data_IF_620449511579
#
_entry.id   IF_620449511579
#
_cell.length_a   1.000
_cell.length_b   1.000
_cell.length_c   1.000
_cell.angle_alpha   90.00
_cell.angle_beta   90.00
_cell.angle_gamma   90.00
#
_symmetry.space_group_name_H-M   'P 1'
#
loop_
_entity.id
_entity.type
_entity.pdbx_description
1 polymer ?
#
# COMPACT_ATOMS: atom_id res chain seq x y z
N UNK A 1 16.75 -12.38 6.59
CA UNK A 1 17.71 -10.99 5.68
C UNK A 1 16.79 -9.76 6.08
N UNK A 2 16.82 -9.13 6.33
CA UNK A 2 16.41 -7.82 6.60
C UNK A 2 16.84 -6.78 5.59
N UNK A 3 15.82 -7.15 4.28
CA UNK A 3 16.75 -6.78 3.62
C UNK A 3 15.36 -5.87 2.39
N UNK A 4 15.22 -4.90 2.00
CA UNK A 4 14.46 -4.23 1.54
C UNK A 4 13.82 -4.93 0.61
N UNK A 5 12.71 -4.72 0.78
CA UNK A 5 11.62 -6.58 0.59
C UNK A 5 10.82 -5.96 -1.09
N UNK A 6 11.25 -4.36 -0.89
CA UNK A 6 10.38 -4.03 -2.60
C UNK A 6 10.45 -2.52 -2.36
N UNK A 7 10.10 -1.79 -3.72
CA UNK A 7 9.91 -0.41 -4.20
C UNK A 7 8.98 -0.23 -4.73
N UNK A 8 8.83 1.01 -4.64
CA UNK A 8 7.29 1.36 -5.70
C UNK A 8 7.83 3.25 -6.31
N UNK A 9 7.75 3.19 -8.07
CA UNK A 9 7.56 4.32 -8.11
C UNK A 9 6.43 5.21 -8.76
N UNK A 10 5.74 6.03 -8.22
CA UNK A 10 4.89 6.66 -8.14
C UNK A 10 4.37 7.87 -8.76
N UNK A 11 3.32 8.33 -9.67
CA UNK A 11 2.98 10.13 -10.48
C UNK A 11 2.71 10.54 -9.00
N UNK A 12 3.44 12.25 -8.79
CA UNK A 12 3.12 12.80 -7.89
C UNK A 12 1.61 13.17 -7.88
N UNK A 13 0.52 12.92 -7.26
CA UNK A 13 -0.67 13.10 -7.38
C UNK A 13 -1.02 14.68 -6.29
N UNK A 14 -1.57 15.96 -6.57
CA UNK A 14 -1.91 16.68 -5.86
C UNK A 14 -3.60 16.03 -5.08
N UNK A 15 -3.82 17.26 -4.20
CA UNK A 15 -5.12 16.91 -3.83
C UNK A 15 -5.17 16.41 -2.02
N UNK A 16 -5.98 16.52 -1.56
CA UNK A 16 -6.26 15.59 -0.29
C UNK A 16 -7.49 15.08 0.30
N UNK A 17 -7.07 13.54 0.31
CA UNK A 17 -8.03 12.48 0.59
C UNK A 17 -9.49 13.65 1.69
N UNK A 18 -10.19 13.11 1.50
CA UNK A 18 -11.45 14.21 1.57
C UNK A 18 -12.13 13.48 2.99
N UNK A 19 -12.25 14.33 4.21
CA UNK A 19 -12.64 13.27 5.62
C UNK A 19 -13.53 12.00 5.50
N UNK A 20 -14.60 12.76 4.89
CA UNK A 20 -15.79 11.41 4.43
C UNK A 20 -14.97 10.04 4.03
N UNK A 21 -13.85 10.22 3.22
CA UNK A 21 -12.84 8.56 2.47
C UNK A 21 -11.96 8.54 3.73
N UNK A 22 -11.37 9.41 4.04
CA UNK A 22 -10.43 9.25 5.34
C UNK A 22 -11.33 8.32 6.63
N UNK A 23 -12.31 9.02 6.95
CA UNK A 23 -12.87 7.76 7.65
C UNK A 23 -13.23 6.30 7.53
N UNK A 24 -13.28 6.09 6.51
CA UNK A 24 -14.05 4.74 5.75
C UNK A 24 -13.04 4.10 5.81
N UNK A 25 -11.49 4.50 4.85
CA UNK A 25 -10.39 4.38 4.68
C UNK A 25 -9.78 3.55 6.14
N UNK A 26 -9.95 4.49 6.98
CA UNK A 26 -9.59 3.63 8.42
C UNK A 26 -10.64 2.90 9.19
N UNK A 27 -11.78 2.53 8.96
CA UNK A 27 -12.64 1.44 8.88
C UNK A 27 -12.31 0.16 8.44
N UNK A 28 -12.30 0.19 7.17
CA UNK A 28 -12.20 -0.48 6.20
C UNK A 28 -10.06 -1.39 6.77
N UNK A 29 -9.49 -0.49 6.17
CA UNK A 29 -7.73 -1.13 6.73
C UNK A 29 -7.80 -1.98 8.00
N UNK A 30 -8.81 -1.21 9.47
CA UNK A 30 -8.10 -1.44 10.40
C UNK A 30 -9.11 -3.34 10.73
N UNK A 31 -10.40 -3.31 9.46
CA UNK A 31 -10.80 -4.26 9.98
C UNK A 31 -9.99 -6.03 9.10
N UNK A 32 -9.33 -4.77 7.82
CA UNK A 32 -8.70 -5.96 7.26
C UNK A 32 -7.39 -6.68 7.60
N UNK A 33 -6.95 -5.56 8.11
CA UNK A 33 -5.23 -5.86 8.75
C UNK A 33 -5.77 -6.62 10.27
N UNK A 34 -7.26 -6.57 10.82
CA UNK A 34 -7.97 -7.51 11.79
C UNK A 34 -8.28 -8.98 11.62
N UNK A 35 -8.67 -9.05 10.34
CA UNK A 35 -8.83 -10.61 9.45
C UNK A 35 -7.44 -10.95 9.17
N UNK A 36 -6.36 -9.98 8.90
CA UNK A 36 -5.42 -11.07 8.36
C UNK A 36 -4.59 -11.26 9.73
N UNK A 37 -4.56 -10.61 10.76
CA UNK A 37 -4.03 -10.74 12.33
C UNK A 37 -4.44 -12.25 12.55
N UNK A 38 -5.87 -12.33 12.48
CA UNK A 38 -7.25 -13.00 13.35
C UNK A 38 -6.21 -14.85 12.29
N UNK A 39 -6.39 -14.52 11.22
CA UNK A 39 -6.08 -15.95 10.07
C UNK A 39 -4.60 -16.09 10.09
N UNK A 40 -4.02 -15.54 10.03
CA UNK A 40 -2.25 -15.60 9.47
C UNK A 40 -0.97 -14.58 10.30
N UNK A 41 -1.41 -14.20 11.60
CA UNK A 41 -0.66 -13.79 12.87
C UNK A 41 0.09 -12.16 12.24
N UNK A 42 0.42 -11.62 13.18
CA UNK A 42 1.03 -10.30 13.13
C UNK A 42 2.50 -10.12 11.91
N UNK A 43 2.82 -11.33 11.82
CA UNK A 43 3.99 -11.18 11.35
C UNK A 43 3.73 -11.43 9.56
N UNK A 44 2.84 -11.78 9.47
CA UNK A 44 2.04 -12.06 8.14
C UNK A 44 1.63 -10.76 7.46
N UNK A 45 0.86 -9.93 8.37
CA UNK A 45 0.56 -8.55 8.06
C UNK A 45 1.95 -8.18 7.93
N UNK A 46 2.97 -7.70 8.57
CA UNK A 46 3.75 -7.35 8.19
C UNK A 46 4.79 -7.25 6.92
N UNK A 47 4.76 -8.93 6.47
CA UNK A 47 5.00 -9.08 5.53
C UNK A 47 3.94 -8.54 3.77
N UNK A 48 3.23 -8.56 4.05
CA UNK A 48 2.19 -8.05 3.05
C UNK A 48 2.62 -6.22 3.29
N UNK A 49 2.25 -5.94 4.21
CA UNK A 49 2.79 -4.04 4.30
C UNK A 49 4.34 -4.19 3.62
N UNK A 50 4.81 -5.23 4.10
CA UNK A 50 6.39 -4.74 2.98
C UNK A 50 6.50 -5.14 1.76
N UNK A 51 5.37 -5.64 0.82
CA UNK A 51 4.87 -5.91 -0.33
C UNK A 51 4.25 -4.93 -0.86
N UNK A 52 5.19 -4.15 -2.27
CA UNK A 52 4.88 -3.12 -2.60
C UNK A 52 3.58 -3.01 -3.73
N UNK A 53 3.11 -4.62 -4.40
CA UNK A 53 2.06 -4.61 -4.88
C UNK A 53 0.92 -5.04 -4.41
N UNK A 54 1.03 -5.08 -3.22
CA UNK A 54 0.19 -6.10 -2.11
C UNK A 54 -0.25 -4.08 -1.20
N UNK A 55 0.61 -3.79 -0.93
CA UNK A 55 0.44 -2.02 -0.38
C UNK A 55 -0.61 -1.19 -1.47
N UNK A 56 -0.21 -1.66 -2.75
CA UNK A 56 -0.72 -0.88 -3.40
C UNK A 56 -2.53 -1.14 -3.85
N UNK A 57 -2.20 -2.52 -4.27
CA UNK A 57 -3.27 -2.96 -3.93
C UNK A 57 -4.73 -2.91 -2.76
N UNK A 58 -3.98 -2.81 -1.55
CA UNK A 58 -4.35 -2.38 -0.38
C UNK A 58 -4.98 -0.83 -0.62
N UNK A 59 -4.30 -0.24 -1.00
CA UNK A 59 -4.81 1.41 -0.97
C UNK A 59 -5.95 1.24 -2.02
N UNK A 60 -5.66 0.48 -3.46
CA UNK A 60 -6.93 0.66 -3.81
C UNK A 60 -8.21 0.17 -3.29
N UNK A 61 -8.18 -1.10 -2.92
CA UNK A 61 -9.51 -1.35 -2.30
C UNK A 61 -9.91 -0.49 -1.50
N UNK A 62 -9.46 0.65 -0.40
CA UNK A 62 -9.41 1.48 0.18
C UNK A 62 -10.04 2.54 -0.54
N UNK A 63 -10.33 2.49 -1.93
CA UNK A 63 -10.79 3.75 -2.48
C UNK A 63 -10.15 4.99 -2.91
N UNK A 64 -8.57 4.62 -2.95
CA UNK A 64 -7.61 6.08 -3.58
C UNK A 64 -7.60 5.36 -4.81
N UNK A 65 -6.73 6.40 -5.54
CA UNK A 65 -6.92 5.92 -7.54
C UNK A 65 -5.52 5.28 -7.11
N UNK A 66 -5.55 3.78 -8.28
CA UNK A 66 -4.84 3.02 -7.88
C UNK A 66 -3.38 3.17 -8.07
N UNK A 67 -2.80 3.94 -8.66
CA UNK A 67 -1.91 4.34 -9.30
C UNK A 67 -1.14 5.59 -8.74
N UNK A 68 -1.65 6.47 -7.46
CA UNK A 68 -1.49 7.58 -6.88
C UNK A 68 -0.48 7.13 -5.97
N UNK A 69 0.48 8.36 -5.78
CA UNK A 69 1.26 8.73 -4.48
C UNK A 69 0.77 8.55 -3.34
N UNK A 70 -0.11 9.40 -3.37
CA UNK A 70 -1.35 9.43 -2.35
C UNK A 70 -1.46 8.14 -1.46
N UNK A 71 -1.40 7.26 -1.85
CA UNK A 71 -1.75 5.98 -1.33
C UNK A 71 -0.83 5.80 0.16
N UNK A 72 0.34 5.92 0.00
CA UNK A 72 1.41 5.49 0.98
C UNK A 72 1.01 6.77 1.84
N UNK A 73 1.08 7.56 1.68
CA UNK A 73 0.07 8.91 3.30
C UNK A 73 -0.97 8.12 3.40
N UNK A 74 -1.73 7.89 2.75
CA UNK A 74 -3.22 7.94 3.03
C UNK A 74 -3.59 6.53 3.57
N UNK A 75 -2.99 5.44 3.07
CA UNK A 75 -3.26 4.24 3.73
C UNK A 75 -2.24 4.11 5.15
N UNK A 76 -1.12 4.39 5.37
CA UNK A 76 0.05 4.72 6.77
C UNK A 76 -1.07 5.51 7.54
N UNK A 77 -1.51 6.19 7.18
CA UNK A 77 -2.66 7.75 8.19
C UNK A 77 -3.71 6.85 8.90
N UNK A 78 -4.31 6.20 7.59
CA UNK A 78 -5.64 5.48 8.27
C UNK A 78 -5.54 4.02 8.83
N UNK A 79 -4.21 3.53 8.61
CA UNK A 79 -3.80 2.37 9.90
C UNK A 79 -3.22 3.24 11.25
N UNK A 80 -2.66 3.92 11.17
CA UNK A 80 -2.03 4.73 12.57
C UNK A 80 -3.62 4.89 13.28
N UNK A 81 -4.57 5.90 12.52
CA UNK A 81 -6.15 5.96 13.42
C UNK A 81 -6.54 4.92 13.55
N UNK A 82 -6.84 3.69 12.81
CA UNK A 82 -7.56 2.94 12.94
C UNK A 82 -7.46 1.32 13.55
N UNK A 83 -6.01 1.88 13.78
CA UNK A 83 -4.96 0.32 14.74
C UNK A 83 -5.06 0.61 15.95
N UNK A 84 -4.67 1.59 16.35
CA UNK A 84 -4.21 2.80 17.64
C UNK A 84 -5.45 2.43 18.47
N UNK A 85 -6.33 2.45 18.50
CA UNK A 85 -7.42 1.80 18.96
C UNK A 85 -7.43 0.16 19.84
N UNK A 86 -7.43 -0.08 18.81
CA UNK A 86 -7.16 -1.97 18.76
C UNK A 86 -5.58 -2.31 19.13
N UNK A 87 -4.80 -1.85 19.71
CA UNK A 87 -3.23 -1.93 19.55
C UNK A 87 -3.02 -2.92 21.29
N UNK A 88 -4.03 -2.90 22.11
CA UNK A 88 -3.76 -4.00 23.19
C UNK A 88 -3.90 -4.82 22.81
N UNK A 89 -4.97 -5.44 21.41
CA UNK A 89 -5.42 -6.43 21.56
C UNK A 89 -4.77 -6.86 20.35
N UNK A 90 -4.37 -6.32 19.17
CA UNK A 90 -4.11 -7.02 18.38
C UNK A 90 -2.54 -6.87 18.31
N UNK A 91 -1.93 -6.38 19.19
CA UNK A 91 -0.70 -6.03 19.69
C UNK A 91 0.19 -5.75 18.30
N UNK A 92 -0.49 -4.76 17.82
CA UNK A 92 0.35 -3.76 16.45
C UNK A 92 0.19 -2.62 16.84
N UNK A 93 1.36 -1.85 16.62
CA UNK A 93 1.47 -0.49 16.66
C UNK A 93 1.98 0.56 15.24
N UNK A 94 1.08 1.69 15.01
CA UNK A 94 1.77 2.16 14.06
C UNK A 94 2.52 3.60 13.94
N UNK A 95 3.48 3.91 13.79
CA UNK A 95 4.26 4.90 14.01
C UNK A 95 4.45 6.11 13.38
N UNK A 96 4.65 7.06 13.15
CA UNK A 96 5.17 8.14 12.11
C UNK A 96 4.27 8.53 11.46
N UNK A 97 4.30 9.27 10.21
CA UNK A 97 3.99 9.71 9.45
C UNK A 97 4.58 10.69 8.35
N UNK A 98 3.26 11.91 8.04
CA UNK A 98 4.18 13.51 7.12
C UNK A 98 4.20 13.93 8.58
N UNK A 99 5.52 14.98 7.82
CA UNK A 99 6.05 15.90 8.42
C UNK A 99 6.63 16.14 9.72
N UNK A 100 6.19 16.58 10.95
CA UNK A 100 6.39 16.77 12.20
C UNK A 100 6.13 15.38 12.78
N UNK A 101 5.07 14.41 12.05
CA UNK A 101 4.83 12.74 12.59
C UNK A 101 5.90 12.04 12.50
N UNK A 102 6.52 11.87 10.88
CA UNK A 102 7.68 11.39 10.81
C UNK A 102 8.97 11.15 12.07
N UNK A 103 9.71 12.95 12.32
CA UNK A 103 10.45 13.23 13.18
C UNK A 103 9.94 12.80 14.94
N UNK A 104 9.13 12.77 14.72
CA UNK A 104 8.82 11.99 16.38
C UNK A 104 8.44 10.34 16.35
N UNK A 105 8.35 9.71 14.88
CA UNK A 105 8.97 8.27 15.22
C UNK A 105 9.52 7.61 16.44
N UNK A 106 10.73 8.06 16.68
CA UNK A 106 11.84 7.71 17.64
C UNK A 106 11.20 7.70 18.76
N UNK A 107 10.62 8.59 19.36
CA UNK A 107 9.49 8.95 20.25
C UNK A 107 8.40 8.43 20.95
N UNK A 108 7.72 7.57 19.57
CA UNK A 108 6.40 7.27 19.70
C UNK A 108 7.08 5.85 20.08
N UNK A 109 8.12 4.97 19.00
CA UNK A 109 8.71 3.67 19.62
C UNK A 109 9.43 3.52 21.19
N UNK A 110 9.94 4.50 21.66
CA UNK A 110 10.11 4.45 22.92
C UNK A 110 9.13 4.69 23.70
N UNK A 111 8.23 5.30 23.88
CA UNK A 111 7.08 5.48 24.42
C UNK A 111 5.98 4.13 25.05
N UNK A 112 6.00 3.46 23.73
CA UNK A 112 5.66 1.88 23.36
C UNK A 112 6.42 1.16 23.93
N UNK A 113 7.80 1.29 23.83
CA UNK A 113 8.46 0.16 24.33
C UNK A 113 8.63 0.03 25.82
N UNK A 114 8.36 1.18 26.48
CA UNK A 114 7.86 1.36 28.25
C UNK A 114 7.08 0.66 28.58
N UNK A 115 5.94 0.72 27.25
CA UNK A 115 4.70 0.23 27.75
C UNK A 115 4.50 -1.18 27.46
N UNK A 116 4.89 -1.82 26.44
CA UNK A 116 4.84 -3.34 26.28
C UNK A 116 5.65 -4.06 26.84
N UNK A 117 6.98 -3.60 26.80
CA UNK A 117 8.09 -4.34 27.22
C UNK A 117 9.23 -4.93 26.00
N UNK A 118 9.37 -4.36 25.07
CA UNK A 118 10.23 -4.45 23.83
C UNK A 118 10.84 -3.25 23.84
N UNK A 119 12.48 -3.23 23.17
CA UNK A 119 13.26 -2.02 23.61
C UNK A 119 13.08 -1.56 22.48
N UNK A 120 12.51 -0.33 23.01
CA UNK A 120 12.22 0.75 22.24
C UNK A 120 13.15 1.68 21.89
N UNK A 121 14.32 2.00 22.49
CA UNK A 121 15.42 3.07 22.50
C UNK A 121 15.87 2.16 21.27
N UNK A 122 16.48 0.74 21.13
CA UNK A 122 16.59 0.41 19.63
C UNK A 122 15.80 0.46 18.25
N UNK A 123 14.77 0.41 18.67
CA UNK A 123 14.18 0.86 17.51
C UNK A 123 13.93 1.79 17.40
N UNK A 124 13.75 3.03 18.43
CA UNK A 124 13.70 4.22 17.82
C UNK A 124 15.39 4.28 16.58
N UNK A 125 16.50 3.97 17.16
CA UNK A 125 17.58 3.82 16.33
C UNK A 125 17.35 3.16 14.81
N UNK A 126 17.27 2.39 15.00
CA UNK A 126 16.59 1.64 13.43
C UNK A 126 15.62 2.15 12.84
N UNK A 127 14.60 3.46 13.45
CA UNK A 127 13.69 4.03 12.91
C UNK A 127 14.58 5.34 12.12
N UNK A 128 15.70 5.79 12.49
CA UNK A 128 16.58 6.93 12.32
C UNK A 128 17.55 5.96 11.51
N UNK A 129 17.82 5.16 11.30
CA UNK A 129 19.06 4.42 10.52
C UNK A 129 18.42 4.13 9.17
N UNK A 130 17.08 3.43 9.02
CA UNK A 130 16.43 3.43 8.21
C UNK A 130 16.07 4.69 7.01
N UNK A 131 15.62 5.66 8.33
CA UNK A 131 15.28 7.13 7.13
C UNK A 131 16.82 7.95 6.83
N UNK A 132 17.72 7.40 7.26
CA UNK A 132 18.98 7.72 6.73
C UNK A 132 20.07 6.93 5.31
N UNK A 133 19.07 5.42 5.73
CA UNK A 133 20.07 5.01 4.57
C UNK A 133 18.89 5.42 3.29
N UNK A 134 17.73 5.35 3.25
CA UNK A 134 16.85 6.16 2.05
C UNK A 134 17.12 7.67 1.99
N UNK A 135 17.59 7.94 2.90
CA UNK A 135 17.71 9.73 2.49
C UNK A 135 19.10 9.93 1.93
N UNK A 136 19.78 9.58 2.61
CA UNK A 136 21.48 9.96 2.35
C UNK A 136 22.56 9.05 1.99
N UNK A 137 22.54 7.58 2.28
CA UNK A 137 22.92 6.51 1.72
C UNK A 137 22.50 6.03 0.25
N UNK A 138 21.68 6.75 -0.06
CA UNK A 138 21.10 6.41 -1.59
C UNK A 138 20.87 7.70 -2.56
N UNK A 139 21.68 8.43 -2.83
CA UNK A 139 21.76 9.76 -3.11
C UNK A 139 20.55 9.33 -4.68
N UNK A 140 19.35 8.66 -5.02
CA UNK A 140 18.86 9.07 -6.04
C UNK A 140 17.97 10.04 -6.47
N UNK A 141 18.05 11.11 -5.54
CA UNK A 141 17.41 12.45 -5.99
C UNK A 141 16.08 12.55 -5.44
N UNK A 142 15.59 11.57 -4.17
CA UNK A 142 14.42 11.91 -3.88
C UNK A 142 14.47 12.19 -2.51
N UNK A 143 13.43 13.08 -1.88
CA UNK A 143 13.89 14.00 -0.37
C UNK A 143 12.51 13.01 0.18
N UNK A 144 12.97 12.82 1.59
CA UNK A 144 12.03 11.88 2.71
C UNK A 144 10.94 12.62 3.05
N UNK A 145 9.74 12.17 2.33
CA UNK A 145 8.45 12.91 2.39
C UNK A 145 7.61 12.17 3.94
N UNK A 146 7.61 10.93 4.06
CA UNK A 146 6.38 10.50 4.68
C UNK A 146 7.65 8.89 5.41
N UNK A 147 7.38 9.06 6.52
CA UNK A 147 8.34 7.70 7.18
C UNK A 147 6.89 6.82 8.04
N UNK A 148 6.83 6.07 7.80
CA UNK A 148 5.87 5.18 8.55
C UNK A 148 6.30 3.76 9.26
N UNK A 149 6.24 3.59 10.33
CA UNK A 149 7.31 2.55 10.96
C UNK A 149 6.32 1.49 11.74
N UNK A 150 5.83 0.65 11.28
CA UNK A 150 4.75 -0.31 11.90
C UNK A 150 5.70 -1.24 12.72
N UNK A 151 4.90 -1.99 14.15
CA UNK A 151 5.72 -2.34 14.88
C UNK A 151 4.77 -3.48 15.51
N UNK A 152 5.48 -4.66 16.11
CA UNK A 152 4.36 -5.61 16.95
C UNK A 152 5.03 -5.73 18.47
N UNK A 153 3.80 -5.99 19.61
CA UNK A 153 4.57 -6.48 20.61
C UNK A 153 5.72 -7.91 21.10
N UNK A 154 5.92 -8.55 19.80
CA UNK A 154 7.40 -9.53 19.62
C UNK A 154 8.69 -8.65 19.15
N UNK A 155 8.46 -7.09 18.79
CA UNK A 155 9.55 -6.31 18.46
C UNK A 155 9.69 -6.62 17.14
N UNK A 156 8.96 -7.20 15.95
CA UNK A 156 8.95 -7.78 14.86
C UNK A 156 8.33 -6.10 14.02
N UNK A 157 8.80 -5.61 12.95
CA UNK A 157 8.60 -3.96 12.08
C UNK A 157 8.58 -4.60 10.82
N UNK A 158 7.89 -3.34 10.42
CA UNK A 158 8.05 -2.87 8.60
C UNK A 158 8.06 -1.37 8.60
N UNK A 159 9.09 -0.78 7.87
CA UNK A 159 9.10 0.42 7.54
C UNK A 159 8.42 0.61 6.15
N UNK A 160 7.49 1.62 6.26
CA UNK A 160 7.12 2.17 4.83
C UNK A 160 7.14 3.55 4.22
N UNK A 161 8.75 3.95 3.61
CA UNK A 161 8.58 5.19 3.45
C UNK A 161 8.60 5.66 2.29
N UNK A 162 8.32 7.23 1.84
CA UNK A 162 7.58 8.05 0.58
C UNK A 162 8.99 9.05 0.64
N UNK A 163 9.71 8.80 -0.60
CA UNK A 163 10.86 10.11 -1.07
C UNK A 163 9.80 10.21 -2.18
N UNK A 164 10.11 12.06 -2.62
CA UNK A 164 9.50 12.69 -3.75
C UNK A 164 10.30 13.45 -4.22
N UNK A 165 10.22 13.37 -5.65
CA UNK A 165 11.40 14.31 -6.80
C UNK A 165 10.61 14.77 -7.30
N UNK A 166 10.40 16.55 -7.02
CA UNK A 166 9.51 17.30 -7.24
C UNK A 166 10.14 17.85 -9.07
N UNK A 167 10.74 17.33 -10.04
CA UNK A 167 11.16 17.61 -10.90
C UNK A 167 10.77 16.84 -12.22
N UNK A 168 11.23 15.25 -11.66
CA UNK A 168 10.60 14.40 -12.27
C UNK A 168 9.30 14.09 -12.06
N UNK A 169 8.78 14.92 -11.19
CA UNK A 169 7.04 14.55 -10.69
C UNK A 169 6.74 13.41 -10.28
N UNK A 170 7.89 12.47 -9.72
CA UNK A 170 7.48 10.77 -9.22
C UNK A 170 7.25 10.95 -7.30
N UNK A 171 7.18 9.53 -7.18
CA UNK A 171 7.43 9.40 -5.76
C UNK A 171 7.95 8.13 -5.56
N UNK A 172 9.07 7.72 -5.20
CA UNK A 172 9.51 6.80 -4.64
C UNK A 172 9.09 5.92 -3.05
N UNK A 173 8.40 4.77 -3.30
CA UNK A 173 8.02 4.15 -1.99
C UNK A 173 9.30 3.04 -1.69
N UNK A 174 9.86 3.38 -0.43
CA UNK A 174 10.27 2.22 0.46
C UNK A 174 10.12 1.01 1.30
N UNK A 175 9.67 0.10 1.10
CA UNK A 175 9.78 -1.07 1.98
C UNK A 175 10.91 -1.69 2.62
N UNK A 176 10.94 -1.69 3.82
CA UNK A 176 11.63 -2.59 4.98
C UNK A 176 10.86 -3.67 5.89
N UNK A 177 11.32 -4.57 5.89
CA UNK A 177 10.86 -5.66 6.63
C UNK A 177 11.80 -6.24 7.60
N UNK A 178 11.80 -6.37 9.07
CA UNK A 178 12.55 -6.91 10.32
C UNK A 178 13.06 -8.26 9.78
N UNK A 179 12.32 -8.88 9.49
CA UNK A 179 12.78 -10.44 9.26
C UNK A 179 14.02 -11.12 8.53
N UNK A 180 14.71 -11.51 9.94
CA UNK A 180 16.37 -11.93 9.68
C UNK A 180 16.65 -10.84 9.13
N UNK A 181 16.94 -9.64 9.55
CA UNK A 181 17.76 -8.50 9.50
C UNK A 181 19.13 -8.94 10.19
N UNK A 182 20.20 -8.89 9.44
CA UNK A 182 21.79 -9.19 9.74
C UNK A 182 22.73 -7.76 9.96
N UNK A 183 22.12 -6.90 8.91
CA UNK A 183 22.66 -5.62 8.38
C UNK A 183 22.20 -4.37 8.14
N UNK A 184 21.94 -2.73 7.97
CA UNK A 184 21.41 -1.90 7.61
C UNK A 184 22.08 -1.92 6.74
N UNK A 185 23.32 -1.79 5.86
CA UNK A 185 24.32 -1.07 4.95
C UNK A 185 25.04 -2.11 4.18
N UNK A 186 24.60 -3.33 4.31
CA UNK A 186 24.91 -4.25 3.58
C UNK A 186 23.98 -5.33 2.72
N UNK A 187 23.61 -4.35 1.65
CA UNK A 187 22.43 -4.88 0.91
C UNK A 187 20.81 -4.23 0.57
N UNK A 188 20.99 -3.36 1.19
CA UNK A 188 19.34 -2.82 0.91
C UNK A 188 18.96 -2.26 -0.45
N UNK A 189 20.08 -2.33 -1.39
CA UNK A 189 18.98 -1.69 -2.85
C UNK A 189 19.82 -2.58 -4.00
N UNK A 190 19.23 -3.90 -4.30
CA UNK A 190 19.51 -4.74 -5.20
C UNK A 190 18.96 -4.06 -6.63
N UNK A 191 18.28 -3.10 -6.79
CA UNK A 191 17.97 -2.38 -8.18
C UNK A 191 16.94 -0.38 -7.38
N UNK A 192 17.65 0.20 -8.26
CA UNK A 192 16.55 1.34 -7.95
C UNK A 192 16.52 1.16 -9.97
N UNK A 193 15.45 0.61 -10.20
CA UNK A 193 14.63 0.85 -11.59
C UNK A 193 13.64 2.28 -11.52
N UNK A 194 14.42 2.54 -12.67
CA UNK A 194 14.34 4.14 -13.03
C UNK A 194 14.16 4.63 -14.42
N UNK A 195 13.92 5.46 -15.11
CA UNK A 195 14.66 6.05 -16.16
C UNK A 195 16.30 6.55 -15.76
N UNK A 196 17.47 6.61 -15.92
CA UNK A 196 18.60 6.55 -15.64
C UNK A 196 18.61 8.44 -15.76
N UNK A 197 18.97 8.77 -14.57
CA UNK A 197 19.03 10.19 -14.00
C UNK A 197 20.16 10.70 -13.93
N UNK A 198 21.35 9.99 -14.05
CA UNK A 198 22.76 9.99 -13.56
C UNK A 198 23.65 9.30 -12.93
N UNK A 199 24.58 9.60 -12.58
CA UNK A 199 25.28 8.91 -11.85
C UNK A 199 24.45 8.59 -10.30
N UNK A 200 23.71 7.69 -9.81
CA UNK A 200 23.44 7.47 -8.42
C UNK A 200 24.38 6.94 -7.53
N UNK A 201 24.83 7.68 -6.86
CA UNK A 201 25.60 7.07 -5.86
C UNK A 201 24.95 6.34 -4.71
N UNK A 202 25.49 4.78 -4.33
CA UNK A 202 24.60 3.82 -3.47
C UNK A 202 25.57 3.41 -2.58
N UNK A 203 25.63 3.92 -1.79
CA UNK A 203 26.77 3.60 -0.42
C UNK A 203 26.13 2.34 0.54
N UNK A 204 25.59 2.02 0.22
CA UNK A 204 24.54 0.44 0.87
C UNK A 204 25.23 -0.72 -0.18
N UNK A 205 25.47 -0.94 -1.41
CA UNK A 205 25.84 -1.65 -1.76
C UNK A 205 26.90 -2.79 -1.52
N UNK A 206 27.12 -3.96 -1.38
CA UNK A 206 28.23 -4.70 -0.89
C UNK A 206 29.33 -3.79 -1.38
N UNK A 207 29.62 -3.85 -2.71
CA UNK A 207 30.55 -3.37 -2.80
C UNK A 207 30.93 -2.19 -2.58
N UNK A 208 30.56 -1.37 -2.28
CA UNK A 208 30.44 0.03 -1.55
C UNK A 208 31.43 -0.17 -0.20
N UNK A 209 31.37 -1.79 0.31
CA UNK A 209 32.17 -2.00 1.90
C UNK A 209 33.24 -0.58 1.55
N UNK A 210 34.39 -0.92 0.73
CA UNK A 210 35.45 -0.39 0.76
C UNK A 210 35.71 1.40 0.51
N UNK A 211 34.15 1.34 0.12
CA UNK A 211 34.00 3.00 0.12
C UNK A 211 33.51 3.50 1.69
N UNK A 212 32.71 3.00 2.28
CA UNK A 212 32.20 3.39 3.36
C UNK A 212 33.16 3.18 4.82
N UNK A 213 34.26 2.41 4.28
CA UNK A 213 35.07 1.97 5.09
C UNK A 213 36.43 3.17 5.04
N UNK A 214 36.49 3.24 4.21
CA UNK A 214 37.58 4.50 3.72
C UNK A 214 37.07 6.56 3.63
N UNK A 215 35.45 6.23 3.81
CA UNK A 215 34.92 7.30 4.00
C UNK A 215 35.41 7.49 5.64
N UNK A 216 34.94 6.66 6.14
CA UNK A 216 34.84 7.04 8.27
C UNK A 216 36.77 7.20 7.99
N UNK A 217 37.41 6.11 7.33
CA UNK A 217 39.14 6.95 7.54
C UNK A 217 39.52 7.79 7.08
N UNK A 218 39.12 8.43 5.82
CA UNK A 218 39.51 9.74 5.26
C UNK A 218 38.79 10.70 6.45
N UNK A 219 37.55 10.46 7.04
CA UNK A 219 37.14 11.45 7.99
C UNK A 219 37.81 11.77 9.15
N UNK A 220 38.23 10.52 9.67
CA UNK A 220 39.13 10.43 10.77
C UNK A 220 40.90 11.11 10.28
N UNK A 221 41.17 10.83 9.28
CA UNK A 221 42.63 11.42 8.65
C UNK A 221 42.94 12.83 8.19
N UNK A 222 41.88 13.48 7.72
CA UNK A 222 41.70 14.41 7.16
C UNK A 222 40.99 15.47 7.72
N UNK A 223 39.69 15.09 8.10
CA UNK A 223 38.90 15.92 8.70
C UNK A 223 37.94 16.89 7.80
N UNK A 224 37.33 17.37 7.85
CA UNK A 224 35.93 17.96 6.83
C UNK A 224 36.26 18.78 6.02
N UNK A 225 37.11 19.91 7.14
CA UNK A 225 37.75 21.41 6.25
C UNK A 225 38.89 20.78 5.13
N UNK A 226 39.70 19.62 5.26
CA UNK A 226 40.29 19.39 4.44
C UNK A 226 39.87 18.35 3.11
N UNK A 227 39.08 17.41 3.32
CA UNK A 227 37.96 17.44 2.65
C UNK A 227 37.76 18.03 1.45
N UNK A 228 36.89 18.98 1.98
CA UNK A 228 36.25 20.06 0.81
C UNK A 228 37.09 21.10 0.14
N UNK A 229 38.65 20.63 0.70
CA UNK A 229 39.78 21.26 -0.35
C UNK A 229 40.29 20.16 -1.68
N UNK A 230 39.99 19.38 -1.06
CA UNK A 230 40.77 18.13 -1.99
C UNK A 230 39.94 17.88 -2.81
N UNK A 231 38.51 17.51 -2.86
CA UNK A 231 37.63 17.46 -3.62
C UNK A 231 36.89 18.55 -4.56
N UNK A 232 37.53 19.66 -4.73
CA UNK A 232 37.82 20.96 -4.81
C UNK A 232 38.69 20.87 -6.58
N UNK A 233 39.86 19.97 -6.39
CA UNK A 233 40.68 19.50 -6.66
C UNK A 233 40.63 18.60 -8.11
N UNK A 234 39.51 17.68 -7.77
CA UNK A 234 39.35 16.22 -8.34
C UNK A 234 37.89 15.92 -9.19
N UNK A 235 37.61 16.79 -10.74
CA UNK A 235 36.50 15.92 -11.16
C UNK A 235 37.04 15.75 -12.79
N UNK A 236 37.03 14.48 -13.02
CA UNK A 236 35.85 14.04 -14.15
C UNK A 236 35.32 12.66 -13.85
N UNK A 237 34.05 13.11 -14.07
CA UNK A 237 33.23 11.51 -14.64
C UNK A 237 33.55 10.14 -15.20
N UNK A 238 32.59 9.31 -14.24
CA UNK A 238 33.13 7.90 -15.06
C UNK A 238 31.50 7.34 -15.01
N UNK A 239 30.79 6.94 -16.00
CA UNK A 239 29.20 6.35 -15.40
C UNK A 239 29.23 4.63 -16.42
N UNK A 240 28.69 4.19 -15.63
CA UNK A 240 28.92 2.41 -15.17
C UNK A 240 27.26 2.26 -15.76
N UNK A 241 26.29 0.97 -16.60
CA UNK A 241 24.94 1.16 -16.85
C UNK A 241 24.49 -0.40 -15.46
N UNK A 242 23.04 -0.02 -15.43
CA UNK A 242 22.42 -1.29 -14.00
C UNK A 242 22.07 -2.29 -14.68
N UNK A 243 22.70 -3.53 -13.89
CA UNK A 243 21.84 -4.59 -13.89
C UNK A 243 20.34 -4.81 -13.18
N UNK A 244 19.80 -5.82 -13.26
CA UNK A 244 18.57 -6.35 -13.38
C UNK A 244 18.00 -6.45 -11.87
N UNK A 245 16.86 -6.61 -11.32
CA UNK A 245 16.72 -6.83 -9.75
C UNK A 245 15.98 -7.83 -9.58
N UNK A 246 16.68 -8.20 -8.04
CA UNK A 246 16.81 -9.23 -7.10
C UNK A 246 15.52 -8.86 -6.59
N UNK A 247 14.50 -7.68 -6.34
CA UNK A 247 13.39 -7.82 -5.39
C UNK A 247 11.98 -7.59 -6.26
N UNK A 248 11.51 -6.96 -5.69
CA UNK A 248 9.88 -6.65 -6.18
C UNK A 248 9.95 -4.96 -6.47
N UNK A 249 10.06 -4.55 -7.55
CA UNK A 249 9.96 -3.73 -8.19
C UNK A 249 8.61 -3.00 -8.57
N UNK A 250 7.95 -1.66 -8.42
CA UNK A 250 6.53 -2.03 -9.01
C UNK A 250 6.57 -0.15 -9.85
N UNK A 251 6.48 -0.05 -10.77
CA UNK A 251 6.47 0.95 -11.64
C UNK A 251 4.84 1.27 -11.86
N UNK A 252 4.12 2.25 -11.49
CA UNK A 252 2.84 2.54 -11.57
C UNK A 252 2.91 3.44 -12.79
N UNK A 253 1.83 3.51 -13.61
CA UNK A 253 2.14 4.16 -15.09
C UNK A 253 1.91 5.57 -14.54
N UNK A 254 1.91 6.82 -15.58
CA UNK A 254 1.51 8.01 -15.59
C UNK A 254 0.07 8.51 -15.80
N UNK A 255 -0.55 7.32 -16.31
CA UNK A 255 -2.18 7.67 -16.75
C UNK A 255 -3.06 7.26 -15.31
N UNK A 256 -4.24 8.03 -15.34
CA UNK A 256 -5.47 7.91 -14.47
C UNK A 256 -6.25 7.33 -14.36
N UNK A 257 -6.42 6.33 -15.71
CA UNK A 257 -7.68 5.56 -16.18
C UNK A 257 -7.28 4.63 -15.96
N UNK A 258 -8.14 3.37 -15.68
CA UNK A 258 -7.80 1.58 -15.32
C UNK A 258 -8.11 1.32 -17.35
N UNK A 259 -6.80 1.06 -17.62
CA UNK A 259 -7.05 0.28 -18.86
C UNK A 259 -7.17 -1.60 -18.79
N UNK A 260 -7.55 -2.19 -19.67
CA UNK A 260 -7.38 -3.71 -19.63
C UNK A 260 -5.18 -4.07 -19.74
N UNK A 261 -4.81 -3.30 -20.03
CA UNK A 261 -3.66 -3.91 -19.61
C UNK A 261 -3.17 -3.43 -18.37
N UNK A 262 -3.80 -2.89 -17.53
CA UNK A 262 -3.20 -2.42 -16.29
C UNK A 262 -3.82 -3.82 -15.34
N UNK A 263 -4.89 -4.58 -15.95
CA UNK A 263 -5.80 -5.78 -15.45
C UNK A 263 -5.91 -6.94 -15.45
N UNK A 264 -5.28 -8.13 -14.83
CA UNK A 264 -5.69 -9.31 -15.42
C UNK A 264 -6.79 -9.34 -15.62
N UNK A 265 -7.81 -9.26 -16.67
CA UNK A 265 -9.02 -9.51 -16.78
C UNK A 265 -9.63 -11.40 -16.46
N UNK A 266 -9.05 -12.26 -16.38
CA UNK A 266 -9.22 -13.80 -16.66
C UNK A 266 -9.64 -13.71 -14.45
N UNK A 267 -8.76 -13.15 -13.64
CA UNK A 267 -8.62 -12.94 -12.40
C UNK A 267 -10.03 -12.14 -12.02
N UNK A 268 -9.99 -11.23 -12.46
CA UNK A 268 -11.25 -9.83 -12.27
C UNK A 268 -13.14 -10.46 -12.54
N UNK A 269 -13.12 -11.46 -13.66
CA UNK A 269 -14.20 -12.10 -14.27
C UNK A 269 -14.38 -13.39 -13.09
N UNK A 270 -13.31 -14.20 -12.40
CA UNK A 270 -13.02 -15.39 -11.83
C UNK A 270 -13.56 -14.27 -9.88
N UNK A 271 -13.02 -13.11 -9.77
CA UNK A 271 -13.48 -12.56 -8.52
C UNK A 271 -15.38 -12.11 -8.84
N UNK A 272 -15.94 -11.83 -10.10
CA UNK A 272 -17.10 -11.42 -10.36
C UNK A 272 -18.32 -12.85 -10.34
N UNK A 273 -17.40 -14.40 -10.86
CA UNK A 273 -17.98 -14.99 -11.16
C UNK A 273 -17.98 -16.09 -9.72
N UNK A 274 -17.39 -15.75 -9.05
CA UNK A 274 -17.41 -16.19 -7.36
C UNK A 274 -17.83 -15.61 -6.32
N UNK A 275 -18.61 -14.30 -6.88
CA UNK A 275 -19.68 -13.35 -5.98
C UNK A 275 -21.03 -13.57 -6.53
N UNK A 276 -20.93 -14.29 -7.65
CA UNK A 276 -22.64 -14.63 -8.57
C UNK A 276 -23.00 -16.06 -8.20
N UNK A 277 -21.71 -17.06 -8.17
CA UNK A 277 -22.17 -18.47 -8.12
C UNK A 277 -22.25 -19.41 -6.42
N UNK A 278 -21.34 -18.20 -6.10
CA UNK A 278 -20.66 -18.95 -4.45
C UNK A 278 -21.60 -17.55 -3.34
N UNK A 279 -21.35 -16.87 -3.63
CA UNK A 279 -21.75 -15.99 -3.15
C UNK A 279 -23.40 -16.10 -2.13
N UNK A 280 -24.24 -16.55 -3.00
CA UNK A 280 -25.21 -16.63 -2.54
C UNK A 280 -25.47 -18.09 -1.47
N UNK A 281 -24.71 -18.80 -1.69
CA UNK A 281 -24.73 -20.44 -0.76
C UNK A 281 -23.92 -19.84 0.46
N UNK A 282 -22.70 -19.58 0.78
CA UNK A 282 -21.59 -18.89 1.55
C UNK A 282 -21.97 -18.22 2.42
N UNK A 283 -22.63 -17.28 2.02
CA UNK A 283 -23.16 -16.04 2.57
C UNK A 283 -24.35 -15.63 2.74
N UNK A 284 -25.21 -17.09 2.74
CA UNK A 284 -26.58 -17.02 3.01
C UNK A 284 -27.22 -15.95 3.96
N UNK A 285 -26.33 -16.26 5.02
CA UNK A 285 -26.57 -15.36 6.35
C UNK A 285 -26.73 -13.51 5.84
N UNK A 286 -25.41 -13.73 5.33
CA UNK A 286 -24.93 -12.26 4.95
C UNK A 286 -25.30 -11.73 3.83
N UNK A 287 -26.32 -12.09 3.09
CA UNK A 287 -27.11 -11.67 2.26
C UNK A 287 -28.71 -11.28 2.54
N UNK A 288 -29.37 -11.87 3.60
CA UNK A 288 -30.24 -11.47 4.66
C UNK A 288 -29.96 -10.15 5.55
N UNK A 289 -28.17 -9.55 5.59
CA UNK A 289 -28.16 -8.21 6.04
C UNK A 289 -29.20 -7.14 5.06
N UNK A 290 -29.85 -6.52 5.28
CA UNK A 290 -30.31 -5.86 4.48
C UNK A 290 -29.59 -4.14 3.89
N UNK A 291 -29.85 -4.51 2.56
CA UNK A 291 -28.82 -3.54 1.80
C UNK A 291 -27.33 -4.22 0.86
N UNK A 292 -26.78 -5.98 1.35
CA UNK A 292 -25.93 -6.68 0.92
C UNK A 292 -26.64 -7.03 -0.58
N UNK A 293 -26.54 -6.49 -1.69
CA UNK A 293 -26.78 -6.80 -2.94
C UNK A 293 -25.47 -7.61 -3.71
N UNK A 294 -25.82 -7.69 -4.35
CA UNK A 294 -24.56 -8.66 -5.80
C UNK A 294 -23.53 -7.94 -6.10
N UNK A 295 -23.30 -6.56 -5.85
CA UNK A 295 -22.63 -5.21 -6.61
C UNK A 295 -21.46 -4.98 -4.86
N UNK A 296 -21.82 -5.61 -3.48
CA UNK A 296 -21.22 -5.68 -2.32
C UNK A 296 -20.48 -6.92 -2.37
N UNK A 297 -21.15 -7.96 -3.09
CA UNK A 297 -20.57 -9.67 -2.74
C UNK A 297 -19.50 -9.56 -3.97
N UNK A 298 -19.54 -8.55 -5.03
CA UNK A 298 -18.17 -8.30 -6.07
C UNK A 298 -17.08 -7.50 -5.04
N UNK A 299 -17.40 -6.64 -4.31
CA UNK A 299 -16.71 -5.86 -3.98
C UNK A 299 -16.04 -6.91 -2.85
N UNK A 300 -16.60 -7.55 -1.80
CA UNK A 300 -16.12 -8.48 -0.98
C UNK A 300 -15.25 -9.52 -1.50
N UNK A 301 -15.61 -10.21 -3.09
CA UNK A 301 -14.39 -10.90 -3.76
C UNK A 301 -12.99 -10.60 -3.55
N UNK A 302 -12.67 -8.94 -4.46
CA UNK A 302 -11.31 -8.04 -4.20
C UNK A 302 -10.88 -8.29 -3.05
N UNK A 303 -11.99 -7.87 -1.99
CA UNK A 303 -11.64 -7.40 -0.57
C UNK A 303 -10.67 -8.86 -0.14
N UNK A 304 -11.80 -9.90 -0.35
CA UNK A 304 -11.30 -11.46 0.35
C UNK A 304 -9.89 -11.91 -0.38
N UNK A 305 -9.61 -11.52 -1.73
CA UNK A 305 -8.07 -11.77 -2.56
C UNK A 305 -6.89 -10.88 -1.84
N UNK A 306 -7.37 -9.48 -1.37
CA UNK A 306 -6.63 -8.47 -0.33
C UNK A 306 -6.07 -9.08 0.66
N UNK A 307 -7.28 -9.93 1.21
CA UNK A 307 -6.80 -10.65 2.39
C UNK A 307 -6.30 -12.12 2.49
N UNK A 308 -6.46 -12.48 1.36
CA UNK A 308 -5.88 -14.52 1.55
C UNK A 308 -5.21 -14.72 0.36
N UNK A 309 -5.17 -13.39 -0.22
CA UNK A 309 -4.46 -13.92 -1.82
C UNK A 309 -2.49 -14.39 -1.68
N UNK A 310 -2.26 -14.64 -1.96
CA UNK A 310 -0.69 -14.70 -2.33
C UNK A 310 -0.38 -13.58 -2.66
N UNK A 311 1.38 -13.18 -2.30
CA UNK A 311 1.66 -12.09 -3.60
C UNK A 311 1.76 -11.89 -4.69
N UNK A 312 1.87 -13.35 -5.54
CA UNK A 312 1.75 -13.12 -6.86
C UNK A 312 0.36 -13.03 -7.54
N UNK A 313 -0.49 -12.37 -6.61
CA UNK A 313 -1.97 -12.37 -7.05
C UNK A 313 -2.55 -10.80 -7.40
N UNK A 314 -0.80 -10.12 -7.06
CA UNK A 314 -1.11 -8.31 -7.01
C UNK A 314 -0.45 -7.96 -8.13
N UNK A 315 -0.01 -8.78 -8.59
CA UNK A 315 0.86 -7.96 -10.18
C UNK A 315 0.00 -7.08 -10.99
N UNK A 316 -1.57 -6.77 -10.88
CA UNK A 316 -2.40 -5.74 -11.41
C UNK A 316 -2.96 -5.45 -10.08
N UNK A 317 -2.63 -4.42 -9.75
CA UNK A 317 -3.08 -3.51 -8.81
C UNK A 317 -4.50 -2.54 -8.88
N UNK A 318 -4.71 -2.19 -10.31
CA UNK A 318 -5.45 -1.86 -10.89
C UNK A 318 -6.63 -2.55 -10.72
N UNK A 319 -6.95 -3.51 -10.81
CA UNK A 319 -7.72 -4.61 -10.85
C UNK A 319 -8.60 -4.05 -9.95
N UNK A 320 -7.85 -3.86 -8.00
CA UNK A 320 -8.48 -3.61 -7.26
C UNK A 320 -8.91 -2.29 -6.53
N UNK A 321 -8.78 -1.74 -7.44
CA UNK A 321 -10.11 -0.04 -7.89
C UNK A 321 -11.14 -0.72 -7.77
N UNK A 322 -11.16 -2.30 -8.93
CA UNK A 322 -13.15 -1.89 -9.01
C UNK A 322 -13.67 -2.71 -7.91
N UNK A 323 -12.95 -2.78 -6.20
CA UNK A 323 -14.29 -3.08 -5.19
C UNK A 323 -14.67 -1.65 -5.28
N UNK A 324 -13.96 -0.53 -5.13
CA UNK A 324 -14.94 0.46 -4.24
C UNK A 324 -14.26 2.31 -5.18
N UNK A 325 -13.82 1.91 -6.76
CA UNK A 325 -13.62 2.90 -7.39
C UNK A 325 -12.65 3.45 -6.42
N UNK A 326 -12.28 4.95 -7.35
CA UNK A 326 -11.26 6.23 -6.40
C UNK A 326 -11.86 7.16 -6.28
N UNK A 327 -11.11 7.97 -5.30
CA UNK A 327 -11.29 9.19 -4.72
C UNK A 327 -11.96 10.32 -6.16
N UNK A 328 -10.65 10.10 -7.29
CA UNK A 328 -10.62 11.12 -8.74
C UNK A 328 -11.62 10.18 -9.85
N UNK A 329 -12.82 9.18 -9.57
CA UNK A 329 -13.15 8.86 -10.38
C UNK A 329 -12.55 7.52 -11.15
N UNK A 330 -11.31 7.57 -10.78
CA UNK A 330 -10.66 6.06 -11.63
C UNK A 330 -10.72 5.07 -10.76
N UNK A 331 -11.62 3.67 -11.36
CA UNK A 331 -12.02 3.78 -12.36
C UNK A 331 -13.47 4.36 -12.63
N UNK A 332 -13.87 4.77 -11.47
CA UNK A 332 -15.20 4.90 -11.25
C UNK A 332 -15.38 6.02 -10.05
N UNK A 333 -16.44 6.62 -9.69
CA UNK A 333 -16.36 7.32 -8.20
C UNK A 333 -17.00 6.36 -7.00
N UNK A 334 -16.67 6.59 -5.79
CA UNK A 334 -16.86 5.34 -5.00
C UNK A 334 -18.15 5.71 -4.17
N UNK A 335 -18.50 4.31 -4.45
CA UNK A 335 -20.04 3.93 -4.07
C UNK A 335 -20.20 3.45 -2.63
N UNK A 336 -20.43 4.79 -2.09
CA UNK A 336 -20.66 4.81 -0.62
C UNK A 336 -21.59 4.18 0.04
N UNK A 337 -22.73 3.09 -0.28
CA UNK A 337 -23.68 2.59 -0.01
C UNK A 337 -23.00 0.84 -0.02
N UNK A 338 -22.57 0.66 -1.19
CA UNK A 338 -21.83 -0.56 -1.46
C UNK A 338 -20.29 -0.58 -0.39
N UNK A 339 -18.98 0.55 -0.49
CA UNK A 339 -18.14 0.61 0.94
C UNK A 339 -18.50 0.14 2.06
N UNK A 340 -19.74 0.71 2.94
CA UNK A 340 -20.35 1.29 3.93
C UNK A 340 -20.95 -0.43 4.07
N UNK A 341 -21.50 -1.11 3.32
CA UNK A 341 -22.09 -2.27 3.51
C UNK A 341 -20.81 -3.63 3.73
N UNK A 342 -19.45 -2.96 2.84
CA UNK A 342 -18.65 -3.90 2.25
C UNK A 342 -18.03 -4.08 4.21
N UNK A 343 -17.77 -2.64 4.55
CA UNK A 343 -17.11 -2.28 6.28
C UNK A 343 -17.62 -3.39 7.07
N UNK A 344 -19.40 -2.99 7.24
CA UNK A 344 -20.37 -3.94 7.76
C UNK A 344 -20.05 -5.72 7.98
N UNK A 345 -20.24 -5.84 6.90
CA UNK A 345 -19.67 -7.53 6.64
C UNK A 345 -18.41 -7.86 7.33
N UNK A 346 -17.15 -7.41 6.52
CA UNK A 346 -15.91 -8.02 7.58
C UNK A 346 -16.21 -7.73 8.76
N UNK A 347 -16.94 -6.50 9.30
CA UNK A 347 -16.23 -6.30 10.67
C UNK A 347 -17.46 -7.17 11.67
N UNK A 348 -18.67 -7.47 10.75
CA UNK A 348 -19.26 -8.93 11.52
C UNK A 348 -18.54 -10.25 11.61
N UNK A 349 -17.93 -10.29 10.74
CA UNK A 349 -17.55 -11.71 10.32
C UNK A 349 -16.02 -11.62 11.38
N UNK A 350 -15.38 -10.78 11.34
CA UNK A 350 -14.42 -10.40 12.42
C UNK A 350 -14.91 -10.76 13.71
N UNK A 351 -15.98 -9.86 13.83
CA UNK A 351 -16.33 -10.09 15.62
C UNK A 351 -16.75 -11.77 15.76
N UNK A 352 -17.47 -11.94 15.29
CA UNK A 352 -18.09 -12.89 15.04
C UNK A 352 -17.02 -14.29 15.69
N UNK A 353 -15.50 -14.41 14.66
CA UNK A 353 -14.53 -15.08 14.29
C UNK A 353 -13.62 -15.07 15.54
N UNK A 354 -13.70 -13.57 16.24
CA UNK A 354 -13.61 -13.93 17.78
C UNK A 354 -14.32 -14.21 18.61
N UNK A 355 -15.56 -14.54 19.05
CA UNK A 355 -16.18 -15.47 19.41
C UNK A 355 -16.28 -16.76 18.97
N UNK A 356 -15.43 -17.23 18.64
CA UNK A 356 -14.70 -18.79 18.11
C UNK A 356 -16.44 -19.27 16.66
N UNK A 357 -17.10 -18.30 16.81
CA UNK A 357 -17.09 -18.47 15.33
C UNK A 357 -16.82 -18.59 14.12
N UNK A 358 -16.11 -19.16 13.89
CA UNK A 358 -14.96 -18.89 11.86
C UNK A 358 -15.85 -19.34 10.85
N UNK A 359 -17.18 -19.49 10.96
CA UNK A 359 -17.97 -19.86 9.78
C UNK A 359 -17.65 -18.95 8.56
N UNK A 360 -18.35 -17.52 9.26
CA UNK A 360 -18.37 -16.15 8.19
C UNK A 360 -17.06 -15.31 7.85
N UNK A 361 -15.83 -15.55 8.68
CA UNK A 361 -14.96 -15.14 8.41
C UNK A 361 -14.15 -16.35 7.28
N UNK A 362 -14.07 -17.29 7.28
CA UNK A 362 -14.27 -18.52 6.59
C UNK A 362 -14.94 -18.46 5.30
N UNK A 363 -15.98 -17.60 5.20
CA UNK A 363 -16.75 -17.34 3.60
C UNK A 363 -15.97 -16.87 3.32
N UNK A 364 -15.67 -15.56 3.83
CA UNK A 364 -14.59 -14.38 2.92
C UNK A 364 -13.32 -15.54 2.21
N UNK A 365 -12.76 -16.61 2.66
CA UNK A 365 -11.62 -17.27 2.72
C UNK A 365 -12.02 -18.13 1.35
N UNK A 366 -13.52 -19.11 1.31
CA UNK A 366 -14.03 -19.56 0.46
C UNK A 366 -14.08 -18.70 -1.01
N UNK A 367 -14.66 -17.50 -0.79
CA UNK A 367 -14.73 -16.75 -1.94
C UNK A 367 -13.69 -16.18 -2.89
N UNK A 368 -12.76 -16.42 -1.98
CA UNK A 368 -11.27 -16.64 -3.11
C UNK A 368 -10.88 -17.54 -3.42
N UNK A 369 -10.69 -18.62 -2.78
CA UNK A 369 -10.89 -19.99 -2.78
C UNK A 369 -11.36 -20.29 -4.69
N UNK A 370 -12.86 -19.89 -4.29
CA UNK A 370 -13.53 -19.60 -5.70
C UNK A 370 -13.36 -19.52 -6.58
N UNK A 371 -13.04 -17.66 -6.63
CA UNK A 371 -12.35 -16.98 -7.36
C UNK A 371 -10.99 -17.92 -8.10
N UNK A 372 -10.24 -18.25 -7.28
CA UNK A 372 -9.07 -19.20 -7.68
C UNK A 372 -9.60 -20.37 -8.70
N UNK A 373 -10.49 -21.22 -8.35
CA UNK A 373 -11.42 -22.06 -9.21
C UNK A 373 -12.11 -21.51 -10.36
N UNK A 374 -12.76 -20.97 -10.32
CA UNK A 374 -13.34 -20.50 -11.46
C UNK A 374 -12.53 -19.35 -12.76
N UNK A 375 -11.72 -19.08 -11.92
CA UNK A 375 -10.71 -18.02 -13.00
C UNK A 375 -9.48 -18.69 -14.32
N UNK A 376 -10.07 -20.26 -14.32
CA UNK A 376 -9.60 -20.92 -15.40
C UNK A 376 -10.23 -21.08 -16.46
N UNK A 377 -11.59 -21.23 -16.32
CA UNK A 377 -12.19 -20.86 -17.76
C UNK A 377 -13.26 -19.64 -17.46
N UNK A 378 -13.35 -18.70 -16.61
CA UNK A 378 -14.48 -18.33 -16.46
C UNK A 378 -14.44 -16.91 -17.79
N UNK A 379 -15.33 -16.59 -18.63
CA UNK A 379 -15.59 -15.36 -19.37
C UNK A 379 -16.61 -14.35 -18.84
N UNK A 380 -16.26 -12.98 -19.13
CA UNK A 380 -17.15 -12.11 -19.25
C UNK A 380 -17.07 -10.78 -19.43
N UNK A 381 -17.77 -9.94 -19.18
CA UNK A 381 -17.61 -8.20 -20.07
C UNK A 381 -16.38 -7.66 -20.09
N UNK A 382 -16.00 -6.98 -20.78
CA UNK A 382 -14.96 -5.96 -20.77
C UNK A 382 -14.98 -4.90 -20.07
N UNK A 383 -13.78 -4.95 -19.47
CA UNK A 383 -13.61 -3.82 -18.66
C UNK A 383 -14.28 -2.58 -18.82
N UNK A 384 -14.48 -1.79 -19.91
CA UNK A 384 -15.60 -0.68 -20.55
C UNK A 384 -16.73 -0.79 -20.07
N UNK A 385 -17.54 -2.23 -20.39
CA UNK A 385 -18.47 -2.73 -20.11
C UNK A 385 -18.87 -2.56 -18.56
N UNK A 386 -17.98 -3.25 -18.06
CA UNK A 386 -18.00 -2.85 -16.17
C UNK A 386 -18.06 -1.70 -15.89
N UNK A 387 -16.58 -0.90 -16.03
CA UNK A 387 -17.18 0.28 -15.87
C UNK A 387 -18.16 1.35 -16.16
N UNK A 388 -18.54 1.19 -17.09
CA UNK A 388 -19.53 2.18 -17.79
C UNK A 388 -21.05 1.30 -16.65
N UNK A 389 -21.40 0.48 -16.82
CA UNK A 389 -22.20 -0.19 -16.10
C UNK A 389 -22.08 0.34 -14.45
N UNK A 390 -21.03 0.68 -13.74
CA UNK A 390 -20.85 1.36 -12.84
C UNK A 390 -21.27 3.06 -12.83
N UNK A 391 -20.49 3.70 -13.69
CA UNK A 391 -21.32 4.92 -13.73
C UNK A 391 -22.70 5.09 -13.97
N UNK A 392 -23.29 4.13 -14.63
CA UNK A 392 -24.85 4.36 -14.85
C UNK A 392 -25.42 3.98 -13.48
N UNK A 393 -24.91 3.22 -12.85
CA UNK A 393 -25.97 3.40 -11.25
C UNK A 393 -25.30 3.80 -10.07
N UNK A 394 -24.15 4.33 -10.71
CA UNK A 394 -23.74 5.53 -9.22
C UNK A 394 -24.10 6.12 -8.63
N UNK A 395 -24.79 6.93 -8.81
CA UNK A 395 -26.14 8.25 -8.23
C UNK A 395 -26.74 7.01 -7.35
N UNK A 396 -27.59 5.60 -7.73
CA UNK A 396 -28.09 4.89 -6.77
C UNK A 396 -27.30 4.16 -6.01
N UNK A 397 -26.03 4.05 -6.20
CA UNK A 397 -25.64 3.43 -4.97
C UNK A 397 -24.42 4.65 -3.77
N UNK A 398 -24.89 5.94 -4.22
CA UNK A 398 -23.86 6.76 -3.43
C UNK A 398 -23.14 7.41 -4.11
N UNK A 399 -22.68 7.88 -5.28
CA UNK A 399 -21.45 7.32 -5.82
C UNK A 399 -21.42 9.10 -5.46
N UNK A 400 -19.97 9.13 -4.70
CA UNK A 400 -19.20 10.39 -4.69
C UNK A 400 -17.27 10.06 -4.75
N UNK A 401 -17.00 11.36 -5.07
CA UNK A 401 -15.83 11.72 -5.61
C UNK A 401 -15.01 12.94 -5.10
N UNK A 402 -14.25 13.37 -4.97
CA UNK A 402 -13.26 14.97 -4.71
C UNK A 402 -14.35 16.17 -5.62
N UNK A 403 -15.04 15.75 -6.89
CA UNK A 403 -15.75 16.25 -7.26
C UNK A 403 -17.36 16.53 -7.29
N UNK A 404 -17.40 16.22 -5.81
CA UNK A 404 -19.60 16.15 -5.20
C UNK A 404 -19.47 14.47 -5.54
N UNK A 405 -21.13 14.46 -5.66
CA UNK A 405 -21.74 13.35 -5.90
C UNK A 405 -22.33 13.00 -7.23
N UNK A 406 -22.30 12.51 -7.51
CA UNK A 406 -22.64 11.92 -9.07
C UNK A 406 -24.18 11.77 -9.39
N UNK A 407 -24.81 13.26 -10.16
CA UNK A 407 -25.79 13.16 -9.95
C UNK A 407 -26.99 11.88 -10.94
N UNK A 408 -28.11 12.08 -10.77
CA UNK A 408 -29.29 11.19 -11.67
C UNK A 408 -28.71 10.96 -13.10
N UNK A 409 -29.05 10.25 -14.05
CA UNK A 409 -29.14 10.76 -15.23
C UNK A 409 -29.79 11.77 -15.86
N UNK A 410 -31.04 12.16 -15.64
CA UNK A 410 -31.98 13.00 -15.87
C UNK A 410 -31.56 14.33 -15.38
N UNK A 411 -30.30 14.52 -14.45
CA UNK A 411 -29.69 16.14 -13.71
C UNK A 411 -28.36 16.35 -14.38
N UNK A 412 -27.18 15.16 -15.22
CA UNK A 412 -26.41 15.66 -15.95
C UNK A 412 -26.02 16.40 -16.84
N UNK A 413 -25.58 18.27 -16.35
CA UNK A 413 -25.65 18.93 -17.25
C UNK A 413 -24.91 18.22 -18.81
N UNK A 414 -25.40 19.05 -19.91
CA UNK A 414 -25.01 18.03 -21.41
C UNK A 414 -23.42 18.60 -21.35
N UNK A 415 -22.79 19.22 -20.35
CA UNK A 415 -21.02 19.90 -21.23
C UNK A 415 -20.16 18.39 -20.31
N UNK A 416 -20.53 17.59 -19.77
CA UNK A 416 -19.29 16.90 -19.31
C UNK A 416 -18.95 15.60 -20.53
N UNK A 417 -19.45 15.75 -21.89
CA UNK A 417 -18.93 14.69 -22.78
C UNK A 417 -18.23 15.59 -23.57
N UNK A 418 -17.68 16.63 -23.39
CA UNK A 418 -16.12 16.95 -24.17
C UNK A 418 -14.75 17.65 -23.89
N UNK A 419 -14.50 16.94 -22.47
CA UNK A 419 -13.10 16.30 -21.72
C UNK A 419 -13.51 14.99 -21.28
N UNK A 420 -12.92 14.39 -22.31
CA UNK A 420 -12.23 13.33 -21.48
C UNK A 420 -11.10 12.37 -22.39
#
# INVERSE_FOLDING_TARGET
MAQRSGSADLPLHGGRVPKWLGDRMTRLGAVMCEAIIHHYGRKELLRRLAHPFWFQSFGAVMGMDWHSSGITTSVVGALKRGLTPLSGELGIHVCGGRGAHSRKTPHELAAIGERIGFDGARLATVSRLVAKVDSAAVQDGFDLYLHGFIVTDDGDWVVVQQGMNGDSKVARRYHWLSEGLKSFVDQPHAAIEGTNQGEIVNLTDHRAEASRQGQLDLLQDLGPDRILREFAALHPNTASAPEQPLLPHLVMPAHHDVRESDVVMRRLHGNMAAAAERGPEDFSELLLVPGVGARTVRALALVAEVVHGAPCRFSDPGRFSLAHGGKDRHPFPVPLKVYDETIGVLKSAVQKARLGREEEIGALKRLDDQSRQVERYVTGPSLKEIVAGEFDQSHLLGGRSVFGWEPAPDQAPAELNKKA
#
